data_IF_291058646162
#
_entry.id   IF_291058646162
#
_cell.length_a   1.000
_cell.length_b   1.000
_cell.length_c   1.000
_cell.angle_alpha   90.00
_cell.angle_beta   90.00
_cell.angle_gamma   90.00
#
_symmetry.space_group_name_H-M   'P 1'
#
loop_
_entity.id
_entity.type
_entity.pdbx_description
1 polymer ?
#
# COMPACT_ATOMS: atom_id res chain seq x y z
N UNK A 1 16.80 -2.30 44.42
CA UNK A 1 15.65 -1.86 42.91
C UNK A 1 14.22 -2.39 43.64
N UNK A 2 14.22 -3.55 43.69
CA UNK A 2 12.69 -4.62 43.95
C UNK A 2 12.39 -3.97 44.86
N UNK A 3 12.16 -2.77 46.06
CA UNK A 3 11.57 -1.93 46.20
C UNK A 3 10.65 -0.83 45.70
N UNK A 4 11.45 -0.55 44.47
CA UNK A 4 10.87 0.38 43.30
C UNK A 4 9.71 0.13 42.27
N UNK A 5 10.02 -1.31 42.41
CA UNK A 5 8.88 -2.47 41.54
C UNK A 5 7.75 -3.08 41.51
N UNK A 6 7.53 -2.83 42.84
CA UNK A 6 6.37 -3.30 43.65
C UNK A 6 5.52 -2.43 44.49
N UNK A 7 6.41 -1.02 44.47
CA UNK A 7 5.54 0.31 44.47
C UNK A 7 5.00 0.88 43.22
N UNK A 8 5.67 0.52 41.56
CA UNK A 8 5.14 0.52 40.93
C UNK A 8 3.65 -0.12 40.30
N UNK A 9 4.33 -1.44 40.37
CA UNK A 9 3.02 -2.64 40.26
C UNK A 9 1.80 -2.43 41.22
N UNK A 10 2.08 -1.92 42.69
CA UNK A 10 1.07 -1.81 43.10
C UNK A 10 0.05 -1.05 42.96
N UNK A 11 0.86 0.37 42.39
CA UNK A 11 0.05 1.57 41.90
C UNK A 11 -0.50 1.59 40.44
N UNK A 12 0.06 0.68 39.56
CA UNK A 12 -0.52 0.00 38.52
C UNK A 12 -2.15 -0.75 38.57
N UNK A 13 -1.86 -1.64 39.33
CA UNK A 13 -3.15 -2.04 39.79
C UNK A 13 -4.10 -1.58 40.62
N UNK A 14 -3.46 -0.72 41.25
CA UNK A 14 -5.05 0.22 42.18
C UNK A 14 -5.54 0.83 41.17
N UNK A 15 -4.61 1.52 39.98
CA UNK A 15 -5.24 2.29 39.19
C UNK A 15 -6.19 1.46 37.93
N UNK A 16 -5.83 0.44 37.69
CA UNK A 16 -6.60 -0.44 36.79
C UNK A 16 -8.05 -0.58 37.32
N UNK A 17 -8.05 -0.82 38.84
CA UNK A 17 -9.50 -1.49 39.53
C UNK A 17 -9.85 0.17 39.87
N UNK A 18 -9.65 1.14 39.73
CA UNK A 18 -10.08 2.88 39.10
C UNK A 18 -10.72 2.70 37.58
N UNK A 19 -9.79 2.35 36.81
CA UNK A 19 -10.50 2.88 35.79
C UNK A 19 -11.55 1.44 34.99
N UNK A 20 -11.15 0.24 35.76
CA UNK A 20 -11.69 -0.87 34.86
C UNK A 20 -13.13 -0.89 36.05
N UNK A 21 -14.42 0.06 35.64
CA UNK A 21 -15.70 -0.51 36.47
C UNK A 21 -16.49 -1.38 35.91
N UNK A 22 -15.90 -2.74 36.44
CA UNK A 22 -16.55 -3.59 35.80
C UNK A 22 -18.17 -3.76 37.23
N UNK A 23 -19.26 -3.99 35.69
CA UNK A 23 -20.79 -3.24 36.03
C UNK A 23 -21.12 -4.30 37.07
N UNK A 24 -21.40 -3.65 38.18
CA UNK A 24 -22.16 -4.66 39.22
C UNK A 24 -22.88 -6.08 38.91
N UNK A 25 -22.93 -6.99 39.78
CA UNK A 25 -24.10 -8.12 39.54
C UNK A 25 -24.90 -7.75 40.40
N UNK A 26 -26.25 -7.68 39.45
CA UNK A 26 -27.57 -7.73 40.16
C UNK A 26 -28.45 -8.58 40.76
N UNK A 27 -29.29 -8.90 41.45
CA UNK A 27 -29.74 -10.05 41.81
C UNK A 27 -31.19 -10.90 41.31
N UNK A 28 -30.56 -12.28 41.49
CA UNK A 28 -31.99 -13.17 41.44
C UNK A 28 -33.50 -12.73 40.98
N UNK A 29 -33.71 -12.44 39.53
CA UNK A 29 -34.80 -13.67 39.17
C UNK A 29 -35.45 -13.17 37.44
N UNK A 30 -35.04 -14.22 36.91
CA UNK A 30 -36.41 -14.84 36.08
C UNK A 30 -36.42 -13.58 34.46
N UNK A 31 -36.28 -13.55 34.10
CA UNK A 31 -37.41 -13.39 32.63
C UNK A 31 -36.57 -13.87 31.10
N UNK A 32 -37.48 -14.68 30.52
CA UNK A 32 -37.00 -15.75 29.32
C UNK A 32 -36.61 -14.88 28.09
N UNK A 33 -35.76 -15.41 27.09
CA UNK A 33 -35.87 -15.74 25.76
C UNK A 33 -35.43 -14.63 24.74
N UNK A 34 -34.87 -13.47 25.09
CA UNK A 34 -34.16 -12.41 24.50
C UNK A 34 -32.50 -12.34 24.62
N UNK A 35 -31.98 -13.05 25.18
CA UNK A 35 -30.55 -12.36 26.08
C UNK A 35 -29.43 -13.42 25.50
N UNK A 36 -29.55 -14.31 24.46
CA UNK A 36 -28.28 -15.51 24.06
C UNK A 36 -26.99 -14.33 24.12
N UNK A 37 -27.48 -13.60 23.52
CA UNK A 37 -26.02 -11.83 23.06
C UNK A 37 -25.81 -11.87 24.51
N UNK A 38 -26.04 -11.34 24.98
CA UNK A 38 -25.73 -10.53 26.17
C UNK A 38 -25.26 -11.29 27.55
N UNK A 39 -26.14 -12.89 27.90
CA UNK A 39 -25.56 -14.27 28.69
C UNK A 39 -24.02 -14.57 28.61
N UNK A 40 -23.91 -14.81 26.72
CA UNK A 40 -22.65 -15.70 26.68
C UNK A 40 -21.22 -14.61 26.44
N UNK A 41 -21.50 -13.36 25.91
CA UNK A 41 -20.49 -12.16 26.48
C UNK A 41 -20.39 -11.96 28.30
N UNK A 42 -21.54 -12.14 29.14
CA UNK A 42 -21.27 -12.25 30.31
C UNK A 42 -20.70 -13.38 30.88
N UNK A 43 -20.74 -14.90 30.14
CA UNK A 43 -20.13 -15.77 30.74
C UNK A 43 -18.66 -15.97 30.09
N UNK A 44 -18.83 -15.32 29.05
CA UNK A 44 -16.79 -14.87 28.87
C UNK A 44 -16.32 -14.60 29.88
N UNK A 45 -16.87 -13.30 30.16
CA UNK A 45 -15.99 -12.58 31.08
C UNK A 45 -15.92 -13.09 32.70
N UNK A 46 -16.90 -14.30 33.04
CA UNK A 46 -17.39 -14.38 34.11
C UNK A 46 -16.03 -15.96 34.14
N UNK A 47 -15.93 -16.42 33.08
CA UNK A 47 -14.92 -18.28 32.90
C UNK A 47 -13.47 -17.38 32.61
N UNK A 48 -13.43 -15.81 32.28
CA UNK A 48 -11.90 -15.32 32.10
C UNK A 48 -11.47 -14.81 33.41
N UNK A 49 -12.03 -14.64 34.37
CA UNK A 49 -11.96 -14.04 35.84
C UNK A 49 -10.39 -15.04 36.44
N UNK A 50 -11.24 -16.69 36.05
CA UNK A 50 -10.54 -17.66 37.06
C UNK A 50 -8.92 -17.88 36.13
N UNK A 51 -9.21 -17.54 34.43
CA UNK A 51 -7.77 -17.36 33.81
C UNK A 51 -7.26 -16.38 34.31
N UNK A 52 -7.31 -14.78 33.99
CA UNK A 52 -6.53 -13.98 34.47
C UNK A 52 -5.89 -14.01 35.87
N UNK A 53 -6.77 -14.34 36.71
CA UNK A 53 -6.53 -14.12 37.97
C UNK A 53 -5.23 -15.14 38.27
N UNK A 54 -5.12 -16.20 37.40
CA UNK A 54 -4.34 -17.26 37.51
C UNK A 54 -2.72 -16.70 36.58
N UNK A 55 -3.53 -16.03 35.59
CA UNK A 55 -2.01 -15.76 35.43
C UNK A 55 -1.28 -14.63 35.82
N UNK A 56 -2.04 -13.40 36.12
CA UNK A 56 -1.57 -12.34 37.15
C UNK A 56 -0.88 -13.00 38.75
N UNK A 57 -1.47 -14.08 39.31
CA UNK A 57 -1.00 -14.55 40.23
C UNK A 57 0.44 -15.24 39.65
N UNK A 58 0.69 -15.88 38.57
CA UNK A 58 1.77 -16.33 38.03
C UNK A 58 2.69 -15.27 37.50
N UNK A 59 2.23 -14.36 37.21
CA UNK A 59 3.44 -13.76 36.99
C UNK A 59 4.29 -12.65 37.95
N UNK A 60 3.30 -13.02 38.87
CA UNK A 60 3.26 -12.18 40.35
C UNK A 60 4.60 -12.97 40.62
N UNK A 61 4.54 -14.11 41.21
CA UNK A 61 5.54 -15.65 41.54
C UNK A 61 6.69 -15.05 40.92
N UNK A 62 6.75 -15.16 39.61
CA UNK A 62 7.88 -15.45 38.79
C UNK A 62 8.36 -13.99 39.29
N UNK A 63 8.12 -12.36 39.34
CA UNK A 63 8.37 -11.78 39.83
C UNK A 63 8.99 -11.25 41.22
N UNK A 64 8.38 -12.14 41.60
CA UNK A 64 8.85 -12.20 43.33
C UNK A 64 10.03 -13.29 43.61
N UNK A 65 10.08 -14.62 42.97
CA UNK A 65 11.08 -15.57 43.53
C UNK A 65 13.00 -14.99 42.73
N UNK A 66 12.58 -14.66 41.60
CA UNK A 66 14.27 -14.58 41.47
C UNK A 66 14.16 -13.26 40.80
N UNK A 67 15.79 -12.89 40.43
CA UNK A 67 15.66 -11.41 39.64
C UNK A 67 16.07 -11.91 37.97
N UNK A 68 15.00 -11.53 37.09
CA UNK A 68 14.87 -11.72 35.64
C UNK A 68 15.89 -10.41 35.12
N UNK A 69 16.94 -11.36 34.30
CA UNK A 69 17.58 -10.51 33.60
C UNK A 69 17.38 -10.54 31.88
N UNK A 70 16.91 -11.01 31.51
CA UNK A 70 15.96 -11.07 30.21
C UNK A 70 15.58 -10.00 29.40
N UNK A 71 15.38 -8.72 29.43
CA UNK A 71 14.91 -7.76 28.81
C UNK A 71 14.00 -8.34 28.08
N UNK A 72 13.87 -8.98 27.27
CA UNK A 72 12.85 -9.66 26.46
C UNK A 72 11.40 -10.51 27.07
N UNK A 73 12.24 -10.95 28.00
CA UNK A 73 11.37 -11.99 28.86
C UNK A 73 10.08 -10.51 29.69
N UNK A 74 10.96 -10.21 30.35
CA UNK A 74 10.27 -8.57 31.05
C UNK A 74 9.49 -8.20 30.06
N UNK A 75 9.50 -7.36 28.92
CA UNK A 75 8.69 -7.32 27.73
C UNK A 75 7.23 -7.93 27.85
N UNK A 76 7.37 -9.12 27.03
CA UNK A 76 6.90 -10.02 26.86
C UNK A 76 5.70 -10.38 28.67
N UNK A 77 6.58 -10.30 29.65
CA UNK A 77 5.80 -10.59 30.77
C UNK A 77 4.25 -9.17 31.05
N UNK A 78 5.15 -7.98 31.05
CA UNK A 78 4.22 -7.10 30.90
C UNK A 78 3.24 -6.86 29.85
N UNK A 79 3.58 -7.02 29.12
CA UNK A 79 2.44 -7.31 27.50
C UNK A 79 1.29 -8.25 27.81
N UNK A 80 2.04 -9.36 28.55
CA UNK A 80 0.82 -10.50 29.02
C UNK A 80 0.20 -9.83 30.13
N UNK A 81 0.68 -9.44 31.25
CA UNK A 81 0.17 -8.41 31.87
C UNK A 81 -0.97 -7.48 31.78
N UNK A 82 -0.45 -6.57 30.90
CA UNK A 82 -1.32 -5.24 30.09
C UNK A 82 -2.15 -5.93 29.19
N UNK A 83 -2.22 -7.16 29.03
CA UNK A 83 -3.65 -7.58 28.03
C UNK A 83 -4.45 -8.24 28.94
N UNK A 84 -4.52 -8.72 30.08
CA UNK A 84 -5.42 -8.95 30.80
C UNK A 84 -6.11 -8.08 31.90
N UNK A 85 -5.63 -7.09 31.97
CA UNK A 85 -5.97 -5.49 32.58
C UNK A 85 -6.96 -4.85 31.27
N UNK A 86 -6.30 -4.97 29.75
CA UNK A 86 -6.84 -4.42 29.18
C UNK A 86 -7.92 -4.68 28.12
N UNK A 87 -8.93 -6.02 28.43
CA UNK A 87 -9.68 -6.92 28.08
C UNK A 87 -10.50 -5.83 26.78
N UNK A 88 -10.93 -5.03 27.46
CA UNK A 88 -11.72 -4.50 26.38
C UNK A 88 -11.51 -3.62 25.22
N UNK A 89 -9.67 -3.21 25.24
CA UNK A 89 -9.07 -2.65 24.12
C UNK A 89 -8.84 -4.02 22.90
N UNK A 90 -8.30 -4.97 23.62
CA UNK A 90 -8.04 -6.36 23.25
C UNK A 90 -9.07 -6.67 22.45
N UNK A 91 -10.47 -6.95 22.80
CA UNK A 91 -11.88 -6.97 21.94
C UNK A 91 -12.45 -5.86 21.08
N UNK A 92 -12.06 -4.58 21.36
CA UNK A 92 -12.22 -3.47 19.92
C UNK A 92 -11.34 -3.85 18.98
N UNK A 93 -10.03 -4.31 19.28
CA UNK A 93 -8.89 -4.63 18.14
C UNK A 93 -9.13 -5.71 17.27
N UNK A 94 -9.71 -6.40 18.06
CA UNK A 94 -10.04 -7.83 17.19
C UNK A 94 -11.43 -8.17 16.45
N UNK A 95 -12.26 -6.80 17.54
CA UNK A 95 -13.49 -6.73 16.72
C UNK A 95 -13.59 -6.05 15.47
N UNK A 96 -12.42 -5.01 15.41
CA UNK A 96 -11.55 -3.80 14.49
C UNK A 96 -11.24 -5.16 12.90
N UNK A 97 -10.73 -6.30 13.29
CA UNK A 97 -10.23 -6.95 12.52
C UNK A 97 -11.39 -8.12 11.81
N UNK A 98 -12.86 -8.19 12.33
CA UNK A 98 -13.62 -8.99 12.39
C UNK A 98 -14.71 -8.74 11.05
N UNK A 99 -14.69 -10.26 10.10
CA UNK A 99 -15.43 -9.91 8.66
C UNK A 99 -16.56 -11.13 9.17
N UNK A 100 -17.81 -10.67 8.91
CA UNK A 100 -18.87 -11.45 8.23
C UNK A 100 -18.94 -11.88 7.05
N UNK A 101 -19.40 -13.22 6.59
CA UNK A 101 -19.14 -13.85 5.32
C UNK A 101 -20.80 -14.45 5.00
N UNK A 102 -21.19 -14.42 4.15
CA UNK A 102 -21.94 -15.47 3.74
C UNK A 102 -21.96 -17.08 3.70
N UNK A 103 -22.12 -17.63 4.27
CA UNK A 103 -21.39 -19.14 3.71
C UNK A 103 -21.95 -19.96 2.32
N UNK A 104 -22.33 -19.32 1.27
CA UNK A 104 -21.92 -19.47 -0.04
C UNK A 104 -20.74 -19.31 -0.52
N UNK A 105 -20.22 -17.68 -0.01
CA UNK A 105 -18.82 -17.75 -0.25
C UNK A 105 -17.29 -18.78 0.74
N UNK A 106 -17.66 -19.76 1.54
CA UNK A 106 -16.63 -19.90 2.09
C UNK A 106 -15.78 -20.78 1.20
N UNK A 107 -15.82 -21.28 -0.01
CA UNK A 107 -14.79 -22.01 -0.23
C UNK A 107 -13.76 -21.37 -1.14
N UNK A 108 -14.47 -19.98 -1.52
CA UNK A 108 -13.61 -19.05 -2.53
C UNK A 108 -13.00 -18.06 -1.08
N UNK A 109 -13.42 -18.04 -0.07
CA UNK A 109 -12.47 -17.60 1.58
C UNK A 109 -11.31 -18.43 1.59
N UNK A 110 -11.64 -19.44 1.59
CA UNK A 110 -10.86 -20.62 1.37
C UNK A 110 -9.49 -20.52 0.75
N UNK A 111 -9.60 -20.52 -0.22
CA UNK A 111 -9.03 -20.42 -1.40
C UNK A 111 -8.06 -18.97 -1.72
N UNK A 112 -9.29 -18.00 -1.08
CA UNK A 112 -7.96 -16.58 -1.19
C UNK A 112 -7.36 -16.46 0.02
N UNK A 113 -7.05 -17.67 1.40
CA UNK A 113 -6.83 -16.94 2.14
C UNK A 113 -5.55 -18.08 1.75
N UNK A 114 -5.57 -18.94 1.35
CA UNK A 114 -4.38 -20.23 0.62
C UNK A 114 -3.10 -19.42 -0.28
N UNK A 115 -3.78 -18.71 -1.09
CA UNK A 115 -3.03 -17.35 -2.13
C UNK A 115 -2.82 -16.49 -1.61
N UNK A 116 -3.23 -15.50 -0.50
CA UNK A 116 -2.73 -14.61 0.36
C UNK A 116 -1.66 -15.40 0.90
N UNK A 117 -1.44 -16.40 1.82
CA UNK A 117 -0.42 -17.00 2.38
C UNK A 117 0.31 -17.17 1.69
N UNK A 118 0.62 -17.45 0.35
CA UNK A 118 1.20 -18.13 -0.52
C UNK A 118 2.60 -16.54 -0.72
N UNK A 119 1.05 -15.82 -0.73
CA UNK A 119 2.13 -14.08 -0.63
C UNK A 119 2.93 -13.20 0.26
N UNK A 120 2.34 -13.61 1.13
CA UNK A 120 2.95 -13.37 2.38
C UNK A 120 4.15 -14.08 2.75
N UNK A 121 4.36 -15.18 2.38
CA UNK A 121 5.45 -16.07 2.49
C UNK A 121 6.92 -15.73 1.74
N UNK A 122 6.54 -14.86 0.30
CA UNK A 122 7.50 -14.48 -0.58
C UNK A 122 7.68 -12.90 -0.24
N UNK A 123 7.54 -12.85 1.04
CA UNK A 123 7.60 -11.12 1.66
C UNK A 123 9.21 -11.29 2.22
N UNK A 124 9.50 -12.69 3.07
CA UNK A 124 11.05 -12.59 3.33
C UNK A 124 11.50 -13.34 2.33
N UNK A 125 11.50 -13.75 1.35
CA UNK A 125 12.22 -14.53 0.34
C UNK A 125 12.96 -13.72 -0.85
N UNK A 126 14.25 -14.16 -0.99
CA UNK A 126 14.97 -13.17 -2.08
C UNK A 126 14.31 -14.18 -3.67
N UNK A 127 13.79 -13.33 -4.46
CA UNK A 127 13.43 -13.78 -5.86
C UNK A 127 14.00 -14.41 -6.67
N UNK A 128 13.82 -15.38 -6.99
CA UNK A 128 13.92 -16.47 -8.12
C UNK A 128 13.07 -16.62 -8.75
N UNK A 129 13.14 -17.26 -10.59
CA UNK A 129 11.92 -17.40 -11.16
C UNK A 129 11.57 -18.38 -10.56
N UNK A 130 11.86 -19.14 -9.92
CA UNK A 130 10.04 -20.10 -9.51
C UNK A 130 9.43 -19.30 -8.72
N UNK A 131 9.57 -18.45 -7.67
CA UNK A 131 8.95 -17.54 -6.75
C UNK A 131 8.29 -16.23 -7.81
N UNK A 132 8.49 -16.24 -8.51
CA UNK A 132 8.31 -15.08 -9.89
C UNK A 132 6.54 -15.63 -10.67
N UNK A 133 7.07 -17.06 -10.99
CA UNK A 133 5.95 -17.76 -11.27
C UNK A 133 4.86 -17.66 -10.11
N UNK A 134 4.87 -18.21 -8.99
CA UNK A 134 4.17 -18.23 -8.08
C UNK A 134 3.63 -16.85 -7.42
N UNK A 135 4.25 -16.11 -7.95
CA UNK A 135 3.76 -14.33 -7.58
C UNK A 135 2.52 -14.42 -8.43
N UNK A 136 3.27 -13.89 -9.64
CA UNK A 136 2.00 -14.03 -10.76
C UNK A 136 1.12 -14.77 -10.95
N UNK A 137 1.37 -15.71 -10.32
CA UNK A 137 -0.34 -16.88 -10.51
C UNK A 137 -0.59 -16.73 -9.25
N UNK A 138 -0.39 -16.25 -7.98
CA UNK A 138 -1.18 -15.89 -6.94
C UNK A 138 -1.81 -14.51 -7.20
N UNK A 139 -1.28 -13.94 -7.69
CA UNK A 139 -1.86 -12.70 -8.14
C UNK A 139 -3.08 -12.39 -8.90
N UNK A 140 -3.02 -13.37 -9.82
CA UNK A 140 -3.85 -13.56 -10.81
C UNK A 140 -4.98 -14.48 -10.22
N UNK A 141 -4.73 -15.60 -9.47
CA UNK A 141 -5.69 -15.89 -8.78
C UNK A 141 -6.70 -15.13 -7.85
N UNK A 142 -6.03 -14.40 -6.96
CA UNK A 142 -6.75 -13.39 -6.10
C UNK A 142 -7.57 -12.38 -6.82
N UNK A 143 -7.16 -11.85 -8.24
CA UNK A 143 -7.68 -10.96 -8.73
C UNK A 143 -9.19 -11.66 -9.45
N UNK A 144 -9.09 -12.95 -9.99
CA UNK A 144 -10.13 -14.06 -10.61
C UNK A 144 -10.76 -14.30 -9.39
N UNK A 145 -10.77 -14.08 -8.02
CA UNK A 145 -11.50 -14.38 -7.20
C UNK A 145 -12.88 -13.40 -6.98
N UNK A 146 -14.30 -14.22 -7.09
CA UNK A 146 -15.43 -13.49 -6.92
C UNK A 146 -15.42 -12.45 -5.67
N UNK A 147 -14.70 -13.31 -4.38
CA UNK A 147 -14.75 -12.18 -3.25
C UNK A 147 -13.94 -10.79 -3.54
N UNK A 148 -12.95 -10.83 -4.37
CA UNK A 148 -12.68 -8.88 -4.45
C UNK A 148 -13.02 -8.44 -4.70
N UNK A 149 -13.96 -8.54 -5.27
CA UNK A 149 -15.18 -7.59 -6.36
C UNK A 149 -16.39 -7.12 -5.10
N UNK A 150 -16.99 -8.74 -4.47
CA UNK A 150 -17.85 -8.09 -3.55
C UNK A 150 -17.64 -7.81 -2.28
N UNK A 151 -16.34 -8.50 -1.57
CA UNK A 151 -15.86 -7.78 -0.29
C UNK A 151 -14.73 -6.20 -0.56
N UNK A 152 -14.30 -5.35 -1.06
CA UNK A 152 -13.24 -4.53 -1.16
C UNK A 152 -12.91 -4.36 0.38
N UNK A 153 -13.62 -4.21 1.10
CA UNK A 153 -13.19 -4.27 2.52
C UNK A 153 -12.31 -4.88 3.40
N UNK A 154 -12.80 -6.59 3.12
CA UNK A 154 -11.78 -7.12 2.82
C UNK A 154 -10.40 -7.63 2.79
N UNK A 155 -9.73 -7.04 1.43
CA UNK A 155 -9.04 -6.95 0.89
C UNK A 155 -8.30 -5.67 1.88
N UNK A 156 -8.89 -4.82 2.01
CA UNK A 156 -8.01 -3.81 2.98
C UNK A 156 -7.77 -4.22 4.38
N UNK A 157 -8.82 -5.05 5.20
CA UNK A 157 -8.71 -5.34 6.45
C UNK A 157 -7.83 -6.42 6.28
N UNK A 158 -7.01 -7.12 5.34
CA UNK A 158 -5.92 -8.24 5.25
C UNK A 158 -4.49 -8.16 5.11
N UNK A 159 -4.17 -6.53 4.52
CA UNK A 159 -3.62 -5.59 4.10
C UNK A 159 -3.03 -5.97 3.13
N UNK A 160 -3.83 -6.66 2.11
CA UNK A 160 -3.42 -7.24 0.60
C UNK A 160 -1.99 -6.39 0.06
N UNK A 161 -3.30 -5.50 -0.30
CA UNK A 161 -2.30 -4.17 -1.08
C UNK A 161 -1.06 -3.66 -0.20
N UNK A 162 -0.78 -3.59 1.14
CA UNK A 162 0.58 -3.08 1.87
C UNK A 162 1.50 -4.43 1.41
N UNK A 163 0.99 -5.83 1.13
CA UNK A 163 1.83 -7.29 0.80
C UNK A 163 2.43 -7.06 -0.47
N UNK A 164 2.11 -6.34 -1.28
CA UNK A 164 1.95 -5.91 -3.02
C UNK A 164 2.65 -5.22 -2.92
N UNK A 165 2.49 -4.24 -2.31
CA UNK A 165 3.39 -3.15 -2.32
C UNK A 165 4.45 -3.12 -2.15
N UNK A 166 4.81 -3.90 -0.54
CA UNK A 166 6.56 -4.29 0.22
C UNK A 166 6.97 -5.26 -0.98
N UNK A 167 6.38 -5.98 -1.57
CA UNK A 167 6.99 -6.96 -2.74
C UNK A 167 7.88 -5.75 -3.83
N UNK A 168 6.39 -5.31 -4.39
CA UNK A 168 7.00 -3.91 -5.66
C UNK A 168 7.73 -3.10 -5.23
N UNK A 169 7.75 -2.75 -3.85
CA UNK A 169 9.30 -1.32 -3.13
C UNK A 169 10.70 -2.74 -3.13
N UNK A 170 10.67 -4.06 -2.52
CA UNK A 170 11.78 -4.88 -2.93
C UNK A 170 12.17 -4.95 -4.14
N UNK A 171 11.34 -5.35 -4.86
CA UNK A 171 11.80 -5.82 -6.13
C UNK A 171 12.30 -4.54 -6.64
N UNK A 172 11.83 -3.38 -6.80
CA UNK A 172 12.00 -2.35 -7.08
C UNK A 172 13.46 -1.39 -6.77
N UNK A 173 13.56 -1.56 -5.40
CA UNK A 173 15.04 -1.02 -4.56
C UNK A 173 15.74 -2.31 -5.27
N UNK A 174 15.75 -2.84 -5.00
CA UNK A 174 17.07 -4.17 -5.79
C UNK A 174 17.78 -3.80 -7.11
N UNK A 175 16.57 -3.61 -7.69
CA UNK A 175 17.23 -3.33 -9.12
C UNK A 175 18.16 -1.85 -9.40
N UNK A 176 17.45 -0.52 -8.18
CA UNK A 176 18.50 0.12 -8.49
C UNK A 176 19.73 -0.07 -7.76
N UNK A 177 19.94 -0.50 -6.95
CA UNK A 177 21.25 -1.55 -6.00
C UNK A 177 22.00 -1.69 -7.11
N UNK A 178 21.77 -2.51 -7.99
CA UNK A 178 22.70 -2.88 -9.36
C UNK A 178 22.67 -1.99 -10.07
N UNK A 179 21.97 -0.88 -10.40
CA UNK A 179 22.52 0.58 -11.10
C UNK A 179 23.26 1.61 -10.38
N UNK A 180 23.59 1.70 -9.42
CA UNK A 180 24.75 1.87 -8.71
C UNK A 180 25.71 1.73 -8.49
N UNK A 181 26.22 0.50 -8.57
CA UNK A 181 27.16 -0.16 -8.89
C UNK A 181 27.89 -0.30 -10.04
N UNK A 182 27.52 0.30 -11.22
CA UNK A 182 27.93 -0.17 -12.41
C UNK A 182 28.49 1.78 -12.78
N UNK A 183 29.33 1.56 -11.93
CA UNK A 183 29.64 3.35 -11.86
C UNK A 183 31.39 3.03 -12.84
N UNK A 184 32.01 1.83 -12.02
CA UNK A 184 33.01 1.55 -12.15
C UNK A 184 33.33 0.11 -12.52
N UNK A 185 34.56 -0.48 -13.17
CA UNK A 185 34.86 -1.59 -14.22
C UNK A 185 33.69 -2.53 -14.86
N UNK A 186 34.44 -2.53 -16.45
CA UNK A 186 34.37 -3.43 -17.65
C UNK A 186 34.03 -5.41 -16.70
N UNK A 187 33.06 -5.39 -16.41
CA UNK A 187 32.76 -6.78 -16.64
C UNK A 187 31.22 -7.24 -16.88
N UNK A 188 31.51 -8.36 -17.74
CA UNK A 188 30.61 -9.05 -18.85
C UNK A 188 29.18 -8.98 -18.37
N UNK A 189 28.54 -8.30 -19.44
CA UNK A 189 27.04 -8.81 -18.97
C UNK A 189 26.45 -9.80 -18.50
N UNK A 190 26.71 -9.67 -17.24
CA UNK A 190 25.07 -11.37 -17.04
C UNK A 190 23.84 -10.16 -16.75
N UNK A 191 22.76 -11.34 -17.56
CA UNK A 191 21.99 -10.41 -18.20
C UNK A 191 21.20 -9.61 -17.17
N UNK A 192 20.46 -8.55 -17.35
CA UNK A 192 19.61 -7.57 -16.36
C UNK A 192 18.79 -8.66 -15.94
N UNK A 193 18.55 -9.18 -14.71
CA UNK A 193 17.17 -10.12 -13.92
C UNK A 193 16.27 -9.34 -14.23
N UNK A 194 15.14 -9.33 -15.17
CA UNK A 194 14.58 -8.84 -15.99
C UNK A 194 12.99 -8.89 -15.01
N UNK A 195 13.52 -8.91 -13.53
CA UNK A 195 11.82 -8.75 -12.74
C UNK A 195 10.61 -7.88 -13.41
N UNK A 196 10.96 -7.06 -14.45
CA UNK A 196 9.79 -5.87 -15.37
C UNK A 196 8.63 -6.82 -15.15
N UNK A 197 8.69 -8.05 -15.69
CA UNK A 197 7.30 -8.94 -15.34
C UNK A 197 6.38 -9.06 -14.11
N UNK A 198 7.41 -9.23 -12.78
CA UNK A 198 6.89 -9.07 -11.52
C UNK A 198 6.03 -7.59 -11.04
N UNK A 199 6.72 -6.95 -11.47
CA UNK A 199 6.38 -4.90 -11.47
C UNK A 199 5.09 -4.82 -12.18
N UNK A 200 4.83 -5.30 -13.17
CA UNK A 200 3.99 -5.40 -14.06
C UNK A 200 2.52 -5.97 -13.07
N UNK A 201 2.91 -7.32 -12.97
CA UNK A 201 1.99 -7.96 -12.69
C UNK A 201 1.11 -7.20 -10.75
N UNK A 202 2.18 -7.00 -10.07
CA UNK A 202 2.05 -6.35 -9.07
C UNK A 202 1.10 -4.56 -9.37
N UNK A 203 1.62 -3.99 -10.39
CA UNK A 203 1.02 -2.99 -10.78
C UNK A 203 -0.08 -3.10 -11.40
N UNK A 204 -0.58 -3.98 -11.92
CA UNK A 204 -1.72 -4.13 -12.65
C UNK A 204 -2.65 -4.69 -11.54
N UNK A 205 -2.65 -5.75 -10.49
CA UNK A 205 -3.10 -6.26 -8.85
C UNK A 205 -3.36 -4.73 -8.75
N UNK A 206 -2.82 -3.94 -8.44
CA UNK A 206 -2.89 -2.82 -7.46
C UNK A 206 -3.99 -1.69 -8.19
N UNK A 207 -3.15 -1.26 -9.34
CA UNK A 207 -4.66 -0.71 -10.37
C UNK A 207 -6.45 -1.32 -10.27
N UNK A 208 -5.70 -2.93 -10.28
CA UNK A 208 -7.86 -2.97 -9.91
C UNK A 208 -7.60 -2.79 -8.68
N UNK A 209 -7.14 -3.10 -7.41
CA UNK A 209 -7.35 -2.68 -6.04
C UNK A 209 -7.97 -1.36 -6.21
N UNK A 210 -7.34 -0.62 -6.84
CA UNK A 210 -7.73 0.79 -6.31
C UNK A 210 -9.33 1.23 -7.03
N UNK A 211 -9.39 0.20 -8.39
CA UNK A 211 -10.67 0.36 -9.15
C UNK A 211 -11.80 0.37 -7.86
N UNK A 212 -11.92 -0.80 -6.65
CA UNK A 212 -12.59 -1.14 -6.25
C UNK A 212 -13.21 -0.44 -5.28
N UNK A 213 -12.67 0.44 -4.59
CA UNK A 213 -13.64 1.44 -3.64
C UNK A 213 -12.20 2.78 -3.51
N UNK A 214 -13.04 3.27 -3.06
CA UNK A 214 -12.77 4.75 -3.13
C UNK A 214 -11.30 4.76 -1.16
N UNK A 215 -12.21 4.00 -0.68
CA UNK A 215 -11.33 3.90 0.63
C UNK A 215 -9.58 3.22 0.06
N UNK A 216 -10.28 2.18 -0.58
CA UNK A 216 -8.51 1.48 -1.17
C UNK A 216 -7.68 2.02 -1.95
N UNK A 217 -7.94 3.18 -2.77
CA UNK A 217 -7.43 4.30 -2.89
C UNK A 217 -6.91 5.38 -2.20
N UNK A 218 -7.78 5.89 -0.65
CA UNK A 218 -6.78 6.35 -0.04
C UNK A 218 -5.88 5.38 0.52
N UNK A 219 -5.88 4.65 0.83
CA UNK A 219 -4.52 3.21 1.40
C UNK A 219 -3.30 3.37 0.98
N UNK A 220 -3.70 3.21 -1.11
CA UNK A 220 -2.69 3.43 -1.90
C UNK A 220 -1.77 4.71 -2.09
N UNK A 221 -2.65 6.17 -1.79
CA UNK A 221 -2.26 7.38 -1.60
C UNK A 221 -1.26 7.26 -0.74
N UNK A 222 -0.99 6.98 0.24
CA UNK A 222 -0.47 6.86 1.18
C UNK A 222 1.28 6.54 0.51
N UNK A 223 1.44 5.48 -0.59
CA UNK A 223 2.58 5.11 -0.89
C UNK A 223 3.00 6.11 -2.32
N UNK A 224 2.33 6.83 -2.74
CA UNK A 224 1.97 7.85 -3.85
C UNK A 224 3.69 8.36 -4.63
N UNK A 225 4.31 9.26 -3.10
CA UNK A 225 5.82 9.39 -3.36
C UNK A 225 6.85 8.72 -4.05
N UNK A 226 6.87 7.47 -3.28
CA UNK A 226 7.16 6.37 -3.55
C UNK A 226 7.20 5.98 -4.78
N UNK A 227 5.72 5.75 -5.35
CA UNK A 227 5.67 5.16 -6.76
C UNK A 227 5.80 6.38 -7.64
N UNK A 228 5.94 7.49 -7.57
CA UNK A 228 6.35 8.41 -8.28
C UNK A 228 7.90 8.83 -8.31
N UNK A 229 8.96 7.92 -7.00
CA UNK A 229 10.14 8.61 -7.43
C UNK A 229 10.70 7.12 -8.24
N UNK A 230 9.93 6.13 -8.75
CA UNK A 230 10.17 4.85 -9.24
C UNK A 230 9.45 4.70 -10.94
N UNK A 231 8.56 5.89 -11.47
CA UNK A 231 7.62 6.15 -11.91
C UNK A 231 8.48 5.78 -13.13
N UNK A 232 9.23 6.02 -13.88
CA UNK A 232 10.50 5.90 -15.08
C UNK A 232 10.28 4.74 -15.25
N UNK A 233 10.37 3.88 -14.62
CA UNK A 233 10.42 2.84 -14.73
C UNK A 233 9.12 1.53 -16.07
N UNK A 234 10.26 1.02 -17.05
CA UNK A 234 8.87 0.22 -17.88
C UNK A 234 8.34 1.64 -19.07
N UNK A 235 8.31 2.64 -18.69
CA UNK A 235 7.38 3.67 -19.76
C UNK A 235 7.99 3.45 -20.98
N UNK A 236 8.94 3.30 -21.29
CA UNK A 236 9.26 3.25 -22.57
C UNK A 236 9.00 2.26 -23.09
N UNK A 237 8.07 1.07 -22.81
CA UNK A 237 7.43 -0.06 -23.27
C UNK A 237 5.64 0.54 -23.34
N UNK A 238 5.29 1.06 -24.73
CA UNK A 238 3.90 1.00 -24.65
C UNK A 238 2.92 -0.08 -24.45
N UNK A 239 3.27 -1.21 -24.77
CA UNK A 239 2.13 -2.37 -24.67
C UNK A 239 1.97 -2.64 -22.71
N UNK A 240 3.19 -2.16 -22.15
CA UNK A 240 2.57 -1.79 -20.92
C UNK A 240 1.63 -1.09 -20.08
N UNK A 241 1.16 -0.51 -21.19
CA UNK A 241 -0.17 0.28 -20.30
C UNK A 241 -1.06 -0.24 -19.45
N UNK A 242 -1.23 0.83 -18.52
CA UNK A 242 -2.12 0.21 -17.21
C UNK A 242 -1.12 -0.96 -16.90
N UNK A 243 0.29 -1.03 -16.09
CA UNK A 243 0.59 -1.99 -15.52
C UNK A 243 2.04 -1.04 -15.06
N UNK A 244 2.09 -0.05 -14.92
CA UNK A 244 3.57 0.55 -14.79
C UNK A 244 3.23 1.24 -13.59
N UNK A 245 4.19 1.71 -12.36
CA UNK A 245 4.06 2.44 -11.16
C UNK A 245 3.79 3.60 -11.32
N UNK A 246 3.90 4.15 -12.30
CA UNK A 246 2.99 5.32 -12.52
C UNK A 246 1.42 5.22 -12.72
N UNK A 247 0.60 4.17 -13.30
CA UNK A 247 -0.30 4.38 -13.32
C UNK A 247 -1.21 3.58 -12.24
N UNK A 248 -0.60 3.30 -10.77
CA UNK A 248 -1.03 2.71 -10.02
C UNK A 248 -1.23 4.30 -9.27
N UNK A 249 0.06 5.28 -9.61
CA UNK A 249 0.03 6.65 -8.69
C UNK A 249 -0.83 6.81 -9.23
N UNK A 250 -1.98 7.07 -10.46
CA UNK A 250 -2.55 8.05 -11.03
C UNK A 250 -4.23 7.37 -10.90
N UNK A 251 -4.20 6.06 -10.48
CA UNK A 251 -5.27 5.31 -10.25
C UNK A 251 -5.44 4.93 -8.52
N UNK A 252 -4.55 5.92 -7.70
CA UNK A 252 -4.67 6.24 -5.95
C UNK A 252 -5.62 6.97 -6.35
N UNK A 253 -5.83 8.40 -6.61
CA UNK A 253 -6.57 9.42 -6.58
C UNK A 253 -7.53 9.48 -7.45
N UNK A 254 -7.38 9.23 -9.20
CA UNK A 254 -8.38 9.56 -10.01
C UNK A 254 -9.92 9.19 -9.81
N UNK A 255 -10.63 9.03 -9.17
CA UNK A 255 -11.89 8.48 -8.80
C UNK A 255 -12.56 9.48 -7.89
N UNK A 256 -11.39 10.04 -6.87
CA UNK A 256 -11.59 10.62 -5.48
C UNK A 256 -11.00 12.07 -5.36
N UNK A 257 -11.57 13.21 -5.49
CA UNK A 257 -11.78 14.21 -5.54
C UNK A 257 -11.14 15.01 -4.07
N UNK A 258 -11.57 14.15 -2.92
CA UNK A 258 -10.69 14.57 -1.70
C UNK A 258 -9.14 14.09 -1.36
N UNK A 259 -8.64 12.91 -2.30
CA UNK A 259 -7.27 12.77 -2.43
C UNK A 259 -6.74 13.86 -3.47
N UNK A 260 -6.91 14.09 -4.73
CA UNK A 260 -6.82 15.08 -5.67
C UNK A 260 -6.35 16.33 -4.93
N UNK A 261 -7.16 16.91 -4.03
CA UNK A 261 -7.16 17.92 -3.11
C UNK A 261 -5.90 18.11 -2.19
N UNK A 262 -5.51 16.73 -1.82
CA UNK A 262 -4.58 16.61 -0.95
C UNK A 262 -2.94 16.15 -1.84
N UNK A 263 -3.03 16.45 -3.26
CA UNK A 263 -1.81 16.38 -3.69
C UNK A 263 -1.29 17.76 -3.56
N UNK A 264 0.30 16.57 -3.40
CA UNK A 264 1.03 18.33 -2.55
C UNK A 264 2.23 18.70 -4.61
N UNK A 265 2.38 19.94 -3.82
CA UNK A 265 3.59 20.41 -4.66
C UNK A 265 4.57 19.51 -5.09
N UNK A 266 5.08 18.95 -4.10
CA UNK A 266 6.54 18.63 -4.44
C UNK A 266 6.14 17.06 -5.25
N UNK A 267 4.83 16.83 -5.42
CA UNK A 267 4.60 15.27 -6.51
C UNK A 267 4.76 15.58 -7.54
N UNK A 268 3.53 16.75 -8.19
CA UNK A 268 3.47 17.28 -9.01
C UNK A 268 5.08 17.99 -9.66
N UNK A 269 5.72 18.57 -8.78
CA UNK A 269 6.79 19.00 -9.67
C UNK A 269 7.92 17.68 -10.00
N UNK A 270 7.83 16.77 -9.45
CA UNK A 270 8.34 15.58 -9.65
C UNK A 270 8.33 15.26 -11.53
N UNK A 271 7.10 14.93 -11.43
CA UNK A 271 6.48 14.62 -12.91
C UNK A 271 6.41 15.59 -13.72
N UNK A 272 6.39 16.83 -13.39
CA UNK A 272 7.29 17.94 -14.17
C UNK A 272 8.45 18.07 -14.78
N UNK A 273 9.33 17.40 -13.48
CA UNK A 273 10.77 17.00 -13.64
C UNK A 273 11.11 15.75 -15.19
N UNK A 274 10.26 15.11 -14.64
CA UNK A 274 9.79 13.57 -15.71
C UNK A 274 9.54 14.48 -17.02
N UNK A 275 8.81 15.24 -17.01
CA UNK A 275 7.74 15.57 -18.34
C UNK A 275 9.29 16.34 -18.97
N UNK A 276 10.06 17.52 -18.41
CA UNK A 276 11.03 18.26 -19.30
C UNK A 276 12.09 17.29 -19.50
N UNK A 277 12.26 16.02 -19.16
CA UNK A 277 13.66 15.02 -19.65
C UNK A 277 12.80 14.52 -20.44
N UNK A 278 11.88 14.10 -20.80
CA UNK A 278 10.99 13.71 -21.96
C UNK A 278 11.46 14.80 -22.90
N UNK A 279 11.31 15.96 -22.87
CA UNK A 279 11.26 16.80 -23.59
C UNK A 279 12.77 17.46 -24.37
N UNK A 280 13.72 16.97 -23.60
CA UNK A 280 15.21 17.19 -23.39
C UNK A 280 15.78 15.83 -24.33
N UNK A 281 15.22 14.36 -24.10
CA UNK A 281 15.57 13.30 -23.88
C UNK A 281 14.98 12.60 -25.58
N UNK A 282 15.72 11.96 -26.80
CA UNK A 282 14.52 11.03 -27.20
C UNK A 282 14.75 9.59 -26.77
N UNK A 283 14.10 8.94 -27.36
CA UNK A 283 13.78 7.51 -27.12
C UNK A 283 14.66 7.03 -27.63
N UNK A 284 16.03 6.03 -26.38
CA UNK A 284 16.67 4.97 -27.79
C UNK A 284 16.29 3.85 -27.65
N UNK A 285 15.05 3.26 -27.03
CA UNK A 285 14.20 1.79 -27.43
C UNK A 285 13.67 2.09 -28.49
N UNK A 286 13.32 3.69 -28.97
CA UNK A 286 12.75 3.17 -30.38
C UNK A 286 13.70 3.85 -31.24
N UNK A 287 14.65 4.35 -30.74
CA UNK A 287 15.96 4.37 -32.04
C UNK A 287 16.21 2.94 -33.06
N UNK A 288 16.34 2.24 -31.19
CA UNK A 288 16.84 1.07 -31.59
C UNK A 288 16.32 -0.34 -32.15
N UNK A 289 14.89 0.31 -32.27
CA UNK A 289 13.98 -0.55 -32.81
C UNK A 289 13.81 -0.05 -34.65
N UNK A 290 14.78 1.19 -34.91
CA UNK A 290 14.89 1.40 -36.19
C UNK A 290 13.83 2.99 -36.27
N UNK A 291 13.62 3.34 -35.14
CA UNK A 291 11.98 4.53 -35.55
C UNK A 291 13.20 5.75 -35.96
N UNK A 292 12.36 6.99 -36.27
CA UNK A 292 13.81 8.07 -36.74
C UNK A 292 13.67 9.05 -35.28
N UNK A 293 14.92 9.03 -34.88
CA UNK A 293 15.11 10.01 -33.67
C UNK A 293 14.56 11.76 -33.85
N UNK A 294 13.64 11.60 -32.82
CA UNK A 294 12.89 12.78 -33.09
C UNK A 294 13.39 14.11 -32.01
N UNK A 295 14.63 13.96 -30.99
CA UNK A 295 14.90 14.40 -29.85
C UNK A 295 14.07 14.88 -28.69
N UNK A 296 12.79 14.39 -29.02
CA UNK A 296 12.31 14.05 -27.43
C UNK A 296 11.10 12.63 -27.70
N UNK A 297 11.05 11.96 -26.26
CA UNK A 297 10.17 11.13 -26.39
C UNK A 297 8.59 11.25 -26.23
N UNK A 298 7.85 11.04 -27.12
CA UNK A 298 6.37 10.95 -27.34
C UNK A 298 5.62 9.57 -26.50
N UNK A 299 6.42 8.58 -26.26
CA UNK A 299 5.64 8.10 -25.53
C UNK A 299 5.31 7.67 -23.75
N UNK A 300 6.70 8.51 -23.67
CA UNK A 300 6.65 8.70 -21.79
C UNK A 300 5.88 10.01 -21.62
N UNK A 301 5.96 11.10 -22.78
CA UNK A 301 5.58 12.56 -22.10
C UNK A 301 4.37 12.13 -22.34
N UNK A 302 3.16 11.60 -23.24
CA UNK A 302 1.70 11.23 -23.12
C UNK A 302 1.37 10.93 -22.21
N UNK A 303 2.50 9.64 -21.13
CA UNK A 303 1.51 8.87 -20.20
C UNK A 303 2.06 10.19 -19.03
N UNK A 304 3.05 11.37 -18.91
CA UNK A 304 2.92 12.03 -18.21
C UNK A 304 1.95 13.29 -18.06
N UNK A 305 1.43 13.47 -20.01
CA UNK A 305 0.30 14.41 -19.71
C UNK A 305 -0.81 13.75 -19.09
N UNK A 306 -0.66 12.51 -19.73
CA UNK A 306 -2.10 11.70 -18.87
C UNK A 306 -2.33 12.01 -17.15
N UNK A 307 -1.50 11.59 -16.62
CA UNK A 307 -1.08 12.13 -14.94
C UNK A 307 -1.79 12.80 -14.58
N UNK A 308 -1.22 14.08 -15.13
CA UNK A 308 -1.52 15.41 -15.17
C UNK A 308 -2.77 15.82 -15.68
N UNK A 309 -3.78 15.33 -16.44
CA UNK A 309 -5.35 15.38 -16.97
C UNK A 309 -5.50 14.82 -16.03
N UNK A 310 -5.36 13.37 -14.82
CA UNK A 310 -5.90 13.21 -14.00
C UNK A 310 -5.85 14.12 -12.74
N UNK A 311 -4.88 14.87 -12.52
CA UNK A 311 -5.11 15.53 -11.49
C UNK A 311 -5.79 16.90 -11.69
N UNK A 312 -6.13 16.82 -12.82
CA UNK A 312 -7.00 18.41 -12.97
C UNK A 312 -8.66 18.59 -13.40
N UNK A 313 -8.65 17.46 -14.46
CA UNK A 313 -9.81 16.39 -14.36
C UNK A 313 -10.58 15.35 -13.92
N UNK A 314 -11.38 15.63 -12.62
CA UNK A 314 -12.05 14.19 -12.02
C UNK A 314 -13.21 14.00 -12.14
N UNK A 315 -13.97 12.82 -11.85
CA UNK A 315 -15.45 12.86 -12.72
C UNK A 315 -16.43 13.97 -12.83
N UNK A 316 -15.78 15.03 -13.93
CA UNK A 316 -16.26 15.72 -15.12
C UNK A 316 -15.89 17.02 -14.55
N UNK A 317 -15.29 17.39 -13.24
CA UNK A 317 -14.93 18.40 -12.95
C UNK A 317 -13.85 18.99 -13.14
N UNK A 318 -13.16 20.06 -13.07
CA UNK A 318 -12.08 21.12 -12.73
C UNK A 318 -11.57 21.12 -11.63
N UNK A 319 -10.96 20.60 -11.22
CA UNK A 319 -9.76 21.22 -9.68
C UNK A 319 -9.01 22.28 -10.38
N UNK A 320 -9.14 23.26 -9.82
CA UNK A 320 -8.47 24.58 -10.42
C UNK A 320 -7.13 25.14 -9.59
N UNK A 321 -7.28 24.47 -8.13
CA UNK A 321 -6.04 24.36 -7.29
C UNK A 321 -4.74 23.54 -7.99
N UNK A 322 -4.84 22.63 -8.78
CA UNK A 322 -4.54 21.55 -9.64
C UNK A 322 -3.77 22.46 -10.50
N UNK A 323 -4.92 22.86 -11.20
CA UNK A 323 -4.84 23.45 -12.31
C UNK A 323 -3.83 24.43 -12.34
N UNK A 324 -4.03 25.30 -11.46
CA UNK A 324 -3.08 26.63 -11.07
C UNK A 324 -1.29 25.93 -11.12
N UNK A 325 -1.33 24.91 -9.96
CA UNK A 325 -0.06 24.58 -10.06
C UNK A 325 0.70 23.96 -10.85
N UNK A 326 -0.09 22.68 -11.55
CA UNK A 326 0.36 22.37 -13.03
C UNK A 326 0.76 23.44 -14.01
N UNK A 327 -0.10 24.92 -14.09
CA UNK A 327 0.41 25.82 -15.39
C UNK A 327 1.00 26.50 -14.94
N UNK A 328 1.51 26.58 -13.46
CA UNK A 328 3.34 27.44 -12.89
C UNK A 328 3.87 26.97 -13.10
N UNK A 329 4.14 24.84 -12.80
CA UNK A 329 5.22 23.91 -12.81
C UNK A 329 5.56 24.22 -14.31
N UNK A 330 4.73 23.98 -15.42
CA UNK A 330 4.44 24.33 -16.84
C UNK A 330 5.46 25.49 -17.36
N UNK A 331 5.31 26.35 -17.03
CA UNK A 331 5.31 28.17 -17.13
C UNK A 331 6.67 27.99 -16.88
N UNK A 332 6.92 27.67 -15.54
CA UNK A 332 8.82 27.31 -15.61
C UNK A 332 9.81 26.42 -15.83
N UNK A 333 9.33 25.88 -16.33
CA UNK A 333 9.63 24.07 -17.51
C UNK A 333 9.44 24.20 -18.72
N UNK A 334 9.66 25.34 -19.59
CA UNK A 334 9.80 25.35 -21.15
C UNK A 334 9.74 23.86 -21.93
N UNK A 335 10.57 23.01 -21.40
CA UNK A 335 10.99 22.12 -22.03
C UNK A 335 9.88 21.00 -22.02
N UNK A 336 8.98 20.83 -20.96
CA UNK A 336 7.76 20.45 -20.96
C UNK A 336 7.13 20.66 -22.70
N UNK A 337 7.60 21.74 -22.64
CA UNK A 337 6.18 22.04 -24.48
C UNK A 337 6.89 21.35 -25.50
N UNK A 338 6.39 20.72 -26.20
CA UNK A 338 6.63 19.87 -27.56
C UNK A 338 7.76 21.03 -28.45
N UNK A 339 8.84 20.73 -29.03
CA UNK A 339 9.82 21.38 -29.87
C UNK A 339 9.00 22.49 -30.86
N UNK A 340 7.98 21.87 -31.35
CA UNK A 340 7.27 22.85 -32.33
C UNK A 340 6.75 24.14 -31.78
N UNK A 341 6.07 24.08 -30.02
CA UNK A 341 5.47 24.84 -29.59
C UNK A 341 6.64 25.88 -28.34
N UNK A 342 8.05 24.99 -28.54
CA UNK A 342 8.85 26.62 -27.53
C UNK A 342 9.15 27.62 -28.06
N UNK A 343 9.33 28.61 -28.15
CA UNK A 343 10.24 30.31 -28.33
C UNK A 343 9.75 29.70 -29.88
N UNK A 344 11.14 29.74 -30.81
CA UNK A 344 10.83 29.86 -32.03
C UNK A 344 10.55 28.89 -32.71
N UNK A 345 9.37 27.83 -32.40
CA UNK A 345 8.52 26.97 -32.80
C UNK A 345 7.65 27.47 -33.79
N UNK A 346 7.55 26.79 -35.18
CA UNK A 346 6.75 27.03 -36.06
C UNK A 346 4.79 26.99 -35.77
N UNK A 347 5.09 26.77 -34.36
CA UNK A 347 3.66 26.48 -33.90
C UNK A 347 2.66 25.56 -33.76
N UNK A 348 1.40 25.29 -33.42
CA UNK A 348 0.70 23.82 -33.37
C UNK A 348 0.37 23.51 -35.00
N UNK A 349 -0.24 24.16 -35.85
CA UNK A 349 -0.87 24.50 -36.83
C UNK A 349 -0.05 24.03 -37.84
N UNK A 350 1.25 24.55 -37.94
CA UNK A 350 2.25 24.07 -38.52
C UNK A 350 2.82 22.57 -38.61
N UNK A 351 2.72 22.54 -37.33
CA UNK A 351 3.25 20.98 -36.72
C UNK A 351 2.31 20.28 -37.38
N UNK A 352 0.76 20.22 -37.14
CA UNK A 352 -0.41 18.80 -37.40
C UNK A 352 -0.14 18.94 -39.27
N UNK A 353 0.23 19.93 -39.86
CA UNK A 353 0.04 19.70 -41.09
C UNK A 353 1.41 19.35 -41.75
N UNK A 354 2.43 19.26 -41.32
CA UNK A 354 4.06 18.71 -41.42
C UNK A 354 3.94 17.27 -41.26
N UNK A 355 3.18 16.36 -40.21
CA UNK A 355 2.77 15.57 -39.66
C UNK A 355 1.71 14.73 -40.76
N UNK A 356 0.74 15.50 -41.55
CA UNK A 356 -0.27 14.89 -41.83
C UNK A 356 0.49 14.84 -43.60
N UNK A 357 1.79 15.86 -43.67
CA UNK A 357 2.25 14.88 -44.98
C UNK A 357 3.05 14.17 -44.77
N UNK A 358 3.81 13.59 -43.72
CA UNK A 358 4.47 12.41 -43.64
C UNK A 358 4.41 11.10 -43.51
N UNK A 359 3.24 11.25 -43.09
CA UNK A 359 1.87 10.13 -43.17
C UNK A 359 0.67 9.94 -44.51
#
# INVERSE_FOLDING_TARGET
MKNKFLKYWSKVDSLARLVVTVPPPLPSEKASSMKRGTENFRALFTTTLPCRDMIVNMLREWALNDFIESNELIRKMFNLLLRQYSGVRELRDAMALTYVLHERNVLDVQDFIIYLIQIRELLTVQFEHTEEAILKRGLWKLMNNRIFFQHPDLMRLLSVHENVMSIMMNILTAQQGTVEHEGDELKERAPLKDCSEMVVACSRFLCYFCRTSRQNQKAMFEHLSFLLDNATMLLARPSLRGSVPLDVAYSSFMDNNELALALKEEELDKVAVYLSRCGLQPNSELVSKGYPDIGWDPIEGERYIDFLRFCVWINGENVEENANLVIRLLIRRPECLGVALKGEGQGLFAAFKARKRRG
#
